data_IF_996654151071
#
_entry.id   IF_996654151071
#
_cell.length_a   1.000
_cell.length_b   1.000
_cell.length_c   1.000
_cell.angle_alpha   90.00
_cell.angle_beta   90.00
_cell.angle_gamma   90.00
#
_symmetry.space_group_name_H-M   'P 1'
#
loop_
_entity.id
_entity.type
_entity.pdbx_description
1 polymer ?
#
# COMPACT_ATOMS: atom_id res chain seq x y z
N UNK A 1 22.98 -34.69 30.75
CA UNK A 1 21.97 -33.92 30.59
C UNK A 1 22.00 -32.76 31.36
N UNK A 2 21.70 -31.39 30.82
CA UNK A 2 21.30 -30.87 29.10
C UNK A 2 22.05 -29.70 29.45
N UNK A 3 22.45 -28.89 28.00
CA UNK A 3 22.57 -27.68 27.79
C UNK A 3 21.76 -27.20 26.26
N UNK A 4 20.20 -27.30 26.40
CA UNK A 4 19.65 -26.52 25.41
C UNK A 4 18.42 -25.71 25.89
N UNK A 5 19.27 -24.16 26.27
CA UNK A 5 18.39 -23.54 26.30
C UNK A 5 19.05 -21.39 26.31
N UNK A 6 20.09 -21.79 25.09
CA UNK A 6 20.94 -20.94 24.89
C UNK A 6 20.94 -20.80 23.56
N UNK A 7 20.36 -21.21 22.49
CA UNK A 7 20.34 -20.95 21.09
C UNK A 7 18.95 -19.92 20.44
N UNK A 8 18.20 -19.86 21.50
CA UNK A 8 16.94 -18.86 21.65
C UNK A 8 17.10 -17.42 21.43
N UNK A 9 17.83 -17.21 22.37
CA UNK A 9 18.09 -15.79 22.83
C UNK A 9 18.68 -14.96 21.20
N UNK A 10 19.32 -15.41 20.38
CA UNK A 10 20.70 -15.05 19.32
C UNK A 10 19.86 -14.32 18.21
N UNK A 11 18.52 -15.22 17.64
CA UNK A 11 17.79 -14.41 16.47
C UNK A 11 17.03 -13.72 16.90
N UNK A 12 16.50 -13.30 18.14
CA UNK A 12 15.24 -11.85 18.20
C UNK A 12 16.80 -10.44 18.11
N UNK A 13 17.49 -11.15 18.46
CA UNK A 13 18.65 -9.45 18.48
C UNK A 13 18.71 -9.19 16.81
N UNK A 14 18.70 -9.97 16.05
CA UNK A 14 19.15 -10.37 14.49
C UNK A 14 18.28 -9.00 13.87
N UNK A 15 17.04 -9.67 13.86
CA UNK A 15 15.73 -9.08 13.41
C UNK A 15 15.40 -7.31 13.88
N UNK A 16 15.92 -7.44 14.41
CA UNK A 16 15.43 -5.82 15.78
C UNK A 16 16.73 -5.08 14.97
N UNK A 17 17.98 -5.36 15.02
CA UNK A 17 19.33 -4.35 14.30
C UNK A 17 19.11 -4.44 12.65
N UNK A 18 17.70 -4.57 12.02
CA UNK A 18 17.88 -4.22 10.78
C UNK A 18 16.66 -3.64 10.73
N UNK A 19 15.64 -3.02 11.54
CA UNK A 19 14.97 -2.14 11.45
C UNK A 19 15.27 -1.05 12.56
N UNK A 20 16.65 -0.86 12.88
CA UNK A 20 16.84 0.02 13.80
C UNK A 20 18.19 0.62 12.95
N UNK A 21 18.46 -0.03 12.08
CA UNK A 21 19.70 0.40 11.54
C UNK A 21 19.42 1.33 9.29
N UNK A 22 17.49 1.54 9.62
CA UNK A 22 17.54 2.77 8.69
C UNK A 22 18.52 3.99 8.98
N UNK A 23 19.65 4.22 7.97
CA UNK A 23 20.14 5.65 7.96
C UNK A 23 19.41 6.80 8.31
N UNK A 24 19.04 7.05 9.73
CA UNK A 24 19.08 8.84 10.15
C UNK A 24 20.24 8.97 9.20
N UNK A 25 19.71 10.47 8.61
CA UNK A 25 20.96 11.21 7.97
C UNK A 25 21.09 11.94 9.25
N UNK A 26 22.24 11.59 9.40
CA UNK A 26 23.25 12.15 10.77
C UNK A 26 23.56 13.62 10.45
N UNK A 27 22.65 14.30 11.34
CA UNK A 27 23.61 15.78 11.55
C UNK A 27 24.29 16.27 10.99
N UNK A 28 23.89 17.66 9.67
CA UNK A 28 23.91 18.54 9.27
C UNK A 28 25.02 19.72 10.23
N UNK A 29 25.57 19.89 10.70
CA UNK A 29 26.29 20.99 11.62
C UNK A 29 25.36 22.54 11.86
N UNK A 30 24.53 22.88 12.78
CA UNK A 30 23.98 23.97 12.69
C UNK A 30 24.38 24.90 12.06
N UNK A 31 24.74 25.48 11.29
CA UNK A 31 25.06 26.93 10.53
C UNK A 31 24.42 27.92 11.44
N UNK A 32 25.32 28.56 12.08
CA UNK A 32 25.20 29.64 12.75
C UNK A 32 24.70 30.85 11.83
N UNK A 33 23.21 31.50 12.00
CA UNK A 33 22.89 32.21 10.83
C UNK A 33 23.54 33.26 11.32
N UNK A 34 24.34 33.62 10.42
CA UNK A 34 24.90 34.60 10.49
C UNK A 34 24.71 36.02 9.38
N UNK A 35 23.75 36.69 9.91
CA UNK A 35 22.87 37.91 8.91
C UNK A 35 24.26 38.44 7.94
N UNK A 36 24.03 38.45 6.61
CA UNK A 36 24.33 38.46 5.63
C UNK A 36 23.68 39.60 5.20
N UNK A 37 24.44 40.99 4.77
CA UNK A 37 22.92 41.92 4.11
C UNK A 37 23.08 41.37 2.19
N UNK A 38 22.07 42.23 2.01
CA UNK A 38 21.29 42.20 1.01
C UNK A 38 22.41 42.11 -0.13
N UNK A 39 22.12 41.38 -1.73
CA UNK A 39 23.06 41.81 -2.80
C UNK A 39 23.05 41.02 -4.16
N UNK A 40 21.85 40.61 -4.80
CA UNK A 40 22.14 39.73 -5.99
C UNK A 40 22.58 38.04 -6.01
N UNK A 41 21.04 37.89 -6.30
CA UNK A 41 21.09 36.75 -7.47
C UNK A 41 19.32 36.37 -6.98
N UNK A 42 18.94 37.14 -7.69
CA UNK A 42 17.33 37.03 -7.24
C UNK A 42 16.66 36.22 -9.10
N UNK A 43 17.44 36.23 -9.22
CA UNK A 43 16.68 35.85 -10.92
C UNK A 43 16.45 33.59 -10.87
N UNK A 44 17.72 32.70 -10.17
CA UNK A 44 18.28 31.81 -10.87
C UNK A 44 16.93 30.54 -9.40
N UNK A 45 16.16 31.35 -8.42
CA UNK A 45 15.56 30.16 -7.57
C UNK A 45 14.13 30.27 -7.34
N UNK A 46 13.71 31.05 -8.51
CA UNK A 46 12.26 31.31 -8.30
C UNK A 46 11.54 29.69 -8.84
N UNK A 47 11.95 28.64 -9.79
CA UNK A 47 11.18 27.38 -10.01
C UNK A 47 11.60 26.56 -8.66
N UNK A 48 12.27 26.78 -7.69
CA UNK A 48 12.58 25.53 -7.11
C UNK A 48 11.59 25.66 -5.69
N UNK A 49 11.13 26.74 -5.06
CA UNK A 49 10.23 27.49 -3.76
C UNK A 49 9.12 27.15 -4.49
N UNK A 50 8.61 26.65 -5.61
CA UNK A 50 7.17 26.14 -5.08
C UNK A 50 6.29 25.52 -3.54
N UNK A 51 6.01 26.39 -3.09
CA UNK A 51 5.78 26.48 -1.73
C UNK A 51 3.99 25.60 -2.00
N UNK A 52 4.20 24.39 -1.62
CA UNK A 52 3.30 24.05 -1.11
C UNK A 52 2.48 23.98 -0.18
N UNK A 53 0.94 24.05 0.07
CA UNK A 53 -0.07 23.86 -1.02
C UNK A 53 0.06 25.44 -2.29
N UNK A 54 0.02 24.78 -3.95
CA UNK A 54 -0.05 26.00 -4.54
C UNK A 54 -0.99 26.89 -4.33
N UNK A 55 -0.58 28.29 -4.38
CA UNK A 55 -1.61 29.28 -4.34
C UNK A 55 -2.83 28.64 -4.84
N UNK A 56 -4.15 28.39 -4.41
CA UNK A 56 -5.22 28.49 -4.47
C UNK A 56 -5.70 29.46 -5.33
N UNK A 57 -5.80 29.15 -6.69
CA UNK A 57 -5.97 29.92 -8.45
C UNK A 57 -7.13 31.18 -7.95
N UNK A 58 -6.82 32.21 -7.97
CA UNK A 58 -7.60 33.46 -7.04
C UNK A 58 -8.88 32.79 -8.42
N UNK A 59 -10.32 33.49 -7.45
CA UNK A 59 -11.63 33.34 -7.95
C UNK A 59 -11.70 34.27 -8.77
N UNK A 60 -11.48 33.34 -10.11
CA UNK A 60 -11.55 34.36 -11.58
C UNK A 60 -12.67 35.12 -11.17
N UNK A 61 -13.54 35.79 -11.98
CA UNK A 61 -14.47 36.97 -12.06
C UNK A 61 -15.74 36.18 -11.76
N UNK A 62 -16.60 36.20 -10.78
CA UNK A 62 -17.46 35.26 -10.18
C UNK A 62 -18.20 35.37 -11.35
N UNK A 63 -18.25 34.42 -12.16
CA UNK A 63 -19.30 33.84 -13.45
C UNK A 63 -18.85 33.43 -14.24
N UNK A 64 -17.11 32.85 -14.14
CA UNK A 64 -16.96 31.84 -15.22
C UNK A 64 -17.23 30.62 -14.88
N UNK A 65 -18.30 29.89 -16.06
CA UNK A 65 -18.88 28.72 -15.38
C UNK A 65 -17.76 27.60 -16.00
N UNK A 66 -17.19 26.93 -14.28
CA UNK A 66 -16.72 25.82 -14.94
C UNK A 66 -18.01 24.49 -14.93
N UNK A 67 -17.03 24.18 -16.79
CA UNK A 67 -18.77 23.63 -16.85
C UNK A 67 -18.59 21.62 -16.83
N UNK A 68 -19.32 21.70 -15.40
CA UNK A 68 -19.78 20.70 -15.07
C UNK A 68 -20.62 20.25 -16.19
N UNK A 69 -20.79 19.02 -16.40
CA UNK A 69 -21.67 18.64 -17.66
C UNK A 69 -22.99 18.94 -17.69
N UNK A 70 -23.59 18.99 -19.12
CA UNK A 70 -24.40 19.96 -19.46
C UNK A 70 -26.12 20.08 -19.07
N UNK A 71 -25.98 20.94 -18.01
CA UNK A 71 -27.16 20.66 -16.97
C UNK A 71 -27.26 21.70 -16.16
N UNK A 72 -28.37 22.74 -16.17
CA UNK A 72 -28.22 24.16 -15.60
C UNK A 72 -27.71 23.72 -14.18
N UNK A 73 -26.89 24.94 -13.66
CA UNK A 73 -26.39 25.26 -12.57
C UNK A 73 -27.49 25.48 -11.37
N UNK A 74 -27.59 24.06 -10.87
CA UNK A 74 -28.35 24.08 -9.89
C UNK A 74 -27.50 24.52 -8.55
N UNK A 75 -28.29 25.30 -7.79
CA UNK A 75 -27.63 25.65 -6.17
C UNK A 75 -26.83 24.60 -5.81
N UNK A 76 -25.31 24.37 -5.16
CA UNK A 76 -24.55 23.11 -4.64
C UNK A 76 -25.44 22.62 -3.41
N UNK A 77 -25.47 23.33 -2.50
CA UNK A 77 -26.68 22.26 -1.52
C UNK A 77 -28.33 22.30 -2.11
N UNK A 78 -28.28 22.17 -2.81
CA UNK A 78 -29.39 21.08 -3.92
C UNK A 78 -28.96 19.79 -4.77
N UNK A 79 -27.83 20.23 -5.05
CA UNK A 79 -26.88 18.80 -5.75
C UNK A 79 -26.32 17.93 -4.77
N UNK A 80 -25.93 18.30 -3.88
CA UNK A 80 -25.26 17.76 -2.28
C UNK A 80 -26.59 16.72 -2.02
N UNK A 81 -27.81 17.41 -2.12
CA UNK A 81 -28.75 17.01 -1.12
C UNK A 81 -29.27 15.94 -1.72
N UNK A 82 -29.69 16.04 -3.51
CA UNK A 82 -29.80 14.73 -4.53
C UNK A 82 -29.04 13.98 -4.67
N UNK A 83 -28.04 14.21 -4.74
CA UNK A 83 -26.83 13.08 -4.87
C UNK A 83 -26.32 12.31 -3.27
N UNK A 84 -27.12 12.61 -2.19
CA UNK A 84 -26.92 11.94 -0.91
C UNK A 84 -28.27 10.59 -1.17
N UNK A 85 -29.25 11.35 -1.83
CA UNK A 85 -30.02 9.96 -2.14
C UNK A 85 -30.20 9.27 -3.03
N UNK A 86 -29.93 9.80 -4.04
CA UNK A 86 -29.87 8.99 -5.20
C UNK A 86 -28.25 8.39 -5.85
N UNK A 87 -27.66 9.02 -5.14
CA UNK A 87 -25.58 8.67 -5.56
C UNK A 87 -25.55 10.00 -7.12
N UNK A 88 -24.14 9.83 -6.98
CA UNK A 88 -23.99 10.76 -8.25
C UNK A 88 -23.88 9.70 -9.31
N UNK A 89 -24.63 10.66 -10.84
CA UNK A 89 -24.50 9.84 -11.53
C UNK A 89 -23.52 9.45 -12.33
N UNK A 90 -22.34 10.52 -12.70
CA UNK A 90 -20.86 10.25 -12.95
C UNK A 90 -20.10 9.51 -11.76
N UNK A 91 -20.38 9.31 -10.72
CA UNK A 91 -19.62 8.24 -9.47
C UNK A 91 -19.31 7.14 -10.46
N UNK A 92 -17.99 6.83 -10.91
CA UNK A 92 -17.74 4.99 -11.50
C UNK A 92 -18.62 3.90 -10.49
N UNK A 93 -19.28 3.01 -10.98
CA UNK A 93 -19.88 2.03 -10.31
C UNK A 93 -18.79 1.51 -9.16
N UNK A 94 -19.46 1.53 -7.93
CA UNK A 94 -18.22 1.10 -6.72
C UNK A 94 -18.88 -0.93 -7.01
N UNK A 95 -17.21 -1.29 -7.51
CA UNK A 95 -17.19 -2.75 -7.28
C UNK A 95 -17.57 -3.54 -6.06
N UNK A 96 -18.46 -4.26 -5.49
CA UNK A 96 -18.43 -4.36 -4.33
C UNK A 96 -17.95 -6.10 -4.82
N UNK A 97 -17.40 -6.64 -3.49
CA UNK A 97 -16.79 -8.04 -3.05
C UNK A 97 -17.79 -9.00 -3.57
N UNK A 98 -18.17 -9.97 -4.45
CA UNK A 98 -18.69 -10.48 -4.52
C UNK A 98 -19.67 -11.62 -3.47
N UNK A 99 -18.12 -11.84 -2.62
CA UNK A 99 -17.82 -13.01 -1.43
C UNK A 99 -17.90 -12.43 -0.08
N UNK A 100 -19.30 -11.59 0.68
CA UNK A 100 -18.70 -10.97 1.78
C UNK A 100 -18.28 -11.45 2.74
N UNK A 101 -17.19 -11.55 3.45
CA UNK A 101 -16.38 -11.84 4.39
C UNK A 101 -17.28 -12.11 5.61
N UNK A 102 -17.16 -13.00 6.38
CA UNK A 102 -17.94 -13.59 6.80
C UNK A 102 -17.42 -12.90 8.22
N UNK A 103 -18.21 -12.45 9.01
CA UNK A 103 -18.36 -11.63 10.20
C UNK A 103 -18.47 -12.76 11.24
N UNK A 104 -17.79 -12.61 12.85
CA UNK A 104 -17.88 -13.12 13.92
C UNK A 104 -19.50 -12.77 14.19
N UNK A 105 -19.96 -13.88 14.70
CA UNK A 105 -21.43 -14.65 15.00
C UNK A 105 -21.48 -13.40 16.67
N UNK A 106 -22.77 -13.41 17.11
CA UNK A 106 -22.86 -13.02 18.21
C UNK A 106 -22.52 -13.64 19.85
N UNK A 107 -22.29 -14.93 19.33
CA UNK A 107 -21.98 -16.09 20.40
C UNK A 107 -20.75 -16.49 20.15
N UNK A 108 -20.06 -15.93 18.77
CA UNK A 108 -18.76 -16.04 18.86
C UNK A 108 -17.68 -15.03 19.49
N UNK A 109 -18.57 -13.67 19.44
CA UNK A 109 -17.64 -12.47 19.66
C UNK A 109 -18.40 -12.58 21.89
N UNK A 110 -18.88 -13.28 21.78
CA UNK A 110 -19.58 -13.51 23.68
C UNK A 110 -18.58 -14.26 24.06
N UNK A 111 -17.71 -15.15 23.60
CA UNK A 111 -17.45 -16.60 23.89
C UNK A 111 -15.33 -16.21 23.69
N UNK A 112 -14.75 -15.78 23.95
CA UNK A 112 -12.98 -15.71 23.98
C UNK A 112 -12.72 -17.36 23.55
N UNK A 113 -13.32 -18.49 23.71
CA UNK A 113 -12.48 -19.63 23.21
C UNK A 113 -13.19 -19.81 21.86
N UNK A 114 -14.46 -19.50 21.38
CA UNK A 114 -15.24 -19.07 20.61
C UNK A 114 -14.68 -18.04 19.33
N UNK A 115 -14.00 -17.12 19.73
CA UNK A 115 -13.25 -16.17 19.04
C UNK A 115 -12.86 -16.59 18.80
N UNK A 116 -11.50 -17.10 19.09
CA UNK A 116 -10.29 -17.65 18.72
C UNK A 116 -10.66 -18.88 17.58
N UNK A 117 -11.25 -19.44 17.97
CA UNK A 117 -11.97 -20.68 16.65
C UNK A 117 -11.99 -20.01 15.58
N UNK A 118 -13.32 -19.05 15.47
CA UNK A 118 -13.35 -17.77 14.54
C UNK A 118 -11.69 -17.46 13.98
N UNK A 119 -11.01 -16.83 14.57
CA UNK A 119 -9.88 -16.17 13.87
C UNK A 119 -8.69 -17.41 12.94
N UNK A 120 -9.12 -18.27 13.94
CA UNK A 120 -8.24 -19.82 13.16
C UNK A 120 -9.10 -20.30 11.42
N UNK A 121 -10.09 -20.22 11.94
CA UNK A 121 -10.52 -20.11 9.93
C UNK A 121 -10.21 -19.46 9.18
N UNK A 122 -10.63 -17.88 9.74
CA UNK A 122 -10.21 -16.84 8.96
C UNK A 122 -8.98 -16.67 8.68
N UNK A 123 -7.80 -17.17 8.95
CA UNK A 123 -6.48 -17.40 8.91
C UNK A 123 -5.92 -18.40 8.38
N UNK A 124 -6.78 -19.42 7.91
CA UNK A 124 -6.38 -20.88 7.01
C UNK A 124 -7.07 -20.53 6.09
N UNK A 125 -8.45 -19.52 5.71
CA UNK A 125 -8.59 -19.28 4.19
C UNK A 125 -7.74 -18.16 4.00
N UNK A 126 -7.22 -17.55 5.05
CA UNK A 126 -6.02 -16.51 4.28
C UNK A 126 -5.00 -16.77 3.18
N UNK A 127 -4.41 -18.04 4.00
CA UNK A 127 -3.38 -18.76 3.76
C UNK A 127 -3.86 -19.77 2.60
N UNK A 128 -5.11 -20.10 2.52
CA UNK A 128 -5.62 -21.07 1.30
C UNK A 128 -5.92 -19.88 -0.40
N UNK A 129 -6.17 -18.85 0.15
CA UNK A 129 -6.25 -17.69 -0.68
C UNK A 129 -4.91 -17.37 -1.29
N UNK A 130 -3.92 -17.43 -0.47
CA UNK A 130 -2.95 -16.47 -0.92
C UNK A 130 -2.14 -18.06 -1.72
N UNK A 131 -2.11 -18.77 -1.18
CA UNK A 131 -1.46 -20.39 -2.02
C UNK A 131 -2.66 -20.36 -3.75
N UNK A 132 -3.67 -19.99 -3.26
CA UNK A 132 -4.04 -20.07 -4.93
C UNK A 132 -3.72 -18.86 -5.97
N UNK A 133 -3.63 -17.91 -4.84
CA UNK A 133 -3.25 -16.35 -5.52
C UNK A 133 -1.85 -16.69 -6.42
N UNK A 134 -1.14 -17.19 -5.67
CA UNK A 134 0.39 -17.96 -6.24
C UNK A 134 0.21 -18.46 -7.22
N UNK A 135 -0.59 -19.74 -6.63
CA UNK A 135 -0.58 -20.81 -8.18
C UNK A 135 -1.08 -20.33 -9.70
N UNK A 136 -2.13 -19.54 -9.27
CA UNK A 136 -2.71 -18.59 -10.23
C UNK A 136 -1.52 -17.37 -11.21
N UNK A 137 -0.52 -16.69 -10.65
CA UNK A 137 -0.27 -15.71 -10.97
C UNK A 137 0.73 -15.52 -10.96
N UNK A 138 1.73 -16.54 -10.54
CA UNK A 138 3.16 -17.03 -10.41
C UNK A 138 3.66 -17.17 -11.62
N UNK A 139 2.87 -17.91 -12.53
CA UNK A 139 3.43 -18.45 -14.04
C UNK A 139 3.39 -17.23 -14.41
N UNK A 140 2.19 -16.57 -15.00
CA UNK A 140 1.96 -15.06 -15.74
C UNK A 140 3.31 -14.68 -15.24
N UNK A 141 3.64 -13.91 -14.11
CA UNK A 141 5.20 -13.20 -13.64
C UNK A 141 6.09 -13.74 -14.47
N UNK A 142 6.09 -14.97 -14.65
CA UNK A 142 7.26 -15.98 -15.13
C UNK A 142 7.23 -15.00 -16.47
N UNK A 143 6.06 -15.68 -17.00
CA UNK A 143 5.94 -14.85 -18.32
C UNK A 143 6.17 -13.42 -18.60
N UNK A 144 5.72 -12.50 -18.16
CA UNK A 144 5.96 -11.46 -18.14
C UNK A 144 7.88 -10.82 -17.60
N UNK A 145 8.22 -11.52 -16.89
CA UNK A 145 9.75 -11.61 -17.24
C UNK A 145 10.35 -11.87 -18.25
N UNK A 146 9.89 -12.72 -18.96
CA UNK A 146 10.67 -13.27 -20.15
C UNK A 146 10.24 -11.94 -21.37
N UNK A 147 9.04 -12.22 -21.69
CA UNK A 147 8.54 -11.13 -22.43
C UNK A 147 9.49 -9.59 -21.89
N UNK A 148 9.71 -9.18 -20.60
CA UNK A 148 10.34 -7.87 -20.50
C UNK A 148 11.56 -8.04 -20.98
N UNK A 149 12.11 -9.27 -20.54
CA UNK A 149 13.89 -9.81 -21.12
C UNK A 149 13.86 -9.07 -22.89
N UNK A 150 12.98 -9.47 -23.24
CA UNK A 150 13.01 -9.81 -25.19
C UNK A 150 12.56 -8.60 -25.34
N UNK A 151 11.90 -7.58 -24.59
CA UNK A 151 11.78 -6.08 -25.16
C UNK A 151 12.72 -5.04 -24.19
N UNK A 152 13.61 -5.45 -23.98
CA UNK A 152 15.18 -4.99 -23.42
C UNK A 152 14.73 -4.02 -22.09
N UNK A 153 13.90 -4.43 -21.49
CA UNK A 153 13.83 -3.98 -19.75
C UNK A 153 14.90 -4.34 -19.21
N UNK A 154 15.63 -3.25 -18.33
CA UNK A 154 17.08 -3.00 -18.11
C UNK A 154 16.62 -4.01 -17.24
N UNK A 155 18.43 -4.82 -16.49
CA UNK A 155 18.37 -5.91 -15.76
C UNK A 155 18.42 -6.12 -14.46
N UNK A 156 18.40 -4.59 -13.96
CA UNK A 156 18.32 -4.83 -12.46
C UNK A 156 16.67 -4.84 -11.90
N UNK A 157 15.68 -4.21 -13.10
CA UNK A 157 14.44 -4.77 -13.15
C UNK A 157 13.79 -5.78 -13.03
N UNK A 158 14.75 -6.46 -14.03
CA UNK A 158 14.16 -8.09 -14.08
C UNK A 158 14.94 -8.90 -13.11
N UNK A 159 15.81 -8.35 -12.42
CA UNK A 159 16.57 -9.09 -11.24
C UNK A 159 15.61 -9.07 -10.24
N UNK A 160 14.92 -7.58 -9.69
CA UNK A 160 13.94 -7.58 -9.01
C UNK A 160 12.73 -8.53 -9.14
N UNK A 161 12.09 -8.45 -10.58
CA UNK A 161 10.80 -9.02 -10.67
C UNK A 161 11.23 -10.91 -10.12
N UNK A 162 12.16 -11.83 -10.35
CA UNK A 162 12.79 -12.50 -10.37
C UNK A 162 12.84 -12.36 -8.98
N UNK A 163 13.38 -11.85 -8.21
CA UNK A 163 13.44 -12.12 -6.36
C UNK A 163 11.88 -12.29 -6.27
N UNK A 164 11.04 -11.30 -6.41
CA UNK A 164 9.52 -10.90 -6.01
C UNK A 164 9.08 -12.87 -6.33
N UNK A 165 9.69 -12.88 -7.95
CA UNK A 165 9.09 -14.52 -8.30
C UNK A 165 10.12 -15.91 -6.84
N UNK A 166 10.92 -15.37 -6.48
CA UNK A 166 11.32 -16.50 -5.68
C UNK A 166 10.81 -16.44 -4.36
N UNK A 167 10.39 -14.74 -3.46
CA UNK A 167 10.06 -15.13 -2.58
C UNK A 167 8.86 -15.77 -2.67
N UNK A 168 7.52 -15.13 -3.64
CA UNK A 168 6.28 -16.00 -3.92
C UNK A 168 6.49 -17.25 -3.89
N UNK A 169 7.36 -18.41 -4.43
CA UNK A 169 7.65 -19.61 -4.71
C UNK A 169 8.47 -19.90 -3.13
N UNK A 170 9.56 -19.92 -2.38
CA UNK A 170 9.54 -19.49 -1.10
C UNK A 170 8.00 -19.34 -0.01
N UNK A 171 7.63 -18.52 -0.18
CA UNK A 171 6.56 -18.18 0.86
C UNK A 171 5.31 -19.21 0.88
N UNK A 172 5.01 -20.13 -0.48
CA UNK A 172 3.99 -20.76 -0.73
C UNK A 172 4.38 -21.87 -0.43
N UNK A 173 5.79 -22.55 -0.13
CA UNK A 173 6.49 -23.48 0.05
C UNK A 173 6.60 -23.76 1.50
N UNK A 174 6.50 -22.48 2.18
CA UNK A 174 6.47 -22.38 4.08
C UNK A 174 5.30 -22.71 3.81
N UNK A 175 4.38 -21.93 3.54
CA UNK A 175 2.88 -22.49 3.94
C UNK A 175 2.07 -23.42 3.72
N UNK A 176 2.69 -24.46 2.50
CA UNK A 176 2.37 -25.85 2.34
C UNK A 176 3.00 -26.80 3.20
N UNK A 177 4.24 -26.25 3.95
CA UNK A 177 5.27 -27.25 4.99
C UNK A 177 4.57 -27.14 6.23
N UNK A 178 4.28 -25.80 6.59
CA UNK A 178 3.34 -25.70 7.97
C UNK A 178 1.70 -25.87 7.62
N UNK A 179 1.56 -25.82 6.76
CA UNK A 179 -0.20 -26.15 6.52
C UNK A 179 -0.13 -27.42 5.56
N UNK A 180 -0.17 -28.76 5.77
CA UNK A 180 0.02 -29.34 4.71
C UNK A 180 -1.94 -30.06 3.99
N UNK A 181 -2.02 -29.50 5.01
CA UNK A 181 -3.84 -29.47 4.60
C UNK A 181 -4.44 -28.24 3.59
N UNK A 182 -3.53 -26.92 3.14
CA UNK A 182 -3.50 -26.21 1.66
C UNK A 182 -2.69 -26.76 0.27
N UNK A 183 -2.45 -27.84 0.42
CA UNK A 183 -1.83 -28.45 -0.38
C UNK A 183 -2.39 -29.48 -1.40
N UNK A 184 -3.91 -29.58 -0.97
CA UNK A 184 -4.79 -30.82 -1.01
C UNK A 184 -5.66 -30.10 -2.76
#
# INVERSE_FOLDING_TARGET
>A
MKPEIQLAAVVAAVVFATWVAWPDGEDAPASAVTVHPAGATAAANAASNAAWPPPWPDPGPAGAPRTSGAGEPKPAAVSLAETRLHGDPEAPPIARDETPRERPSEAELADPKAYAAYESRQQARLYAAYVDAVNKELPRLREDIERGRAMGIAADKIARAEEKARGLEAMRAQLLKDHPELGR
#
